data_IF_267883381480
#
_entry.id   IF_267883381480
#
_cell.length_a   1.000
_cell.length_b   1.000
_cell.length_c   1.000
_cell.angle_alpha   90.00
_cell.angle_beta   90.00
_cell.angle_gamma   90.00
#
_symmetry.space_group_name_H-M   'P 1'
#
loop_
_entity.id
_entity.type
_entity.pdbx_description
1 polymer ?
#
# COMPACT_ATOMS: atom_id res chain seq x y z
N UNK A 1 -50.16 -34.92 65.45
CA UNK A 1 -49.46 -35.03 67.13
C UNK A 1 -48.11 -34.41 67.14
N UNK A 2 -48.76 -32.98 67.44
CA UNK A 2 -47.75 -32.39 68.97
C UNK A 2 -46.37 -32.50 68.53
N UNK A 3 -45.69 -31.52 68.89
CA UNK A 3 -45.13 -30.21 69.59
C UNK A 3 -43.59 -30.64 69.50
N UNK A 4 -42.57 -29.54 69.38
CA UNK A 4 -42.86 -28.56 70.09
C UNK A 4 -41.14 -27.53 70.16
N UNK A 5 -41.67 -26.49 70.45
CA UNK A 5 -40.74 -25.35 70.47
C UNK A 5 -39.56 -25.19 71.75
N UNK A 6 -37.92 -25.01 71.11
CA UNK A 6 -37.71 -24.22 72.48
C UNK A 6 -36.70 -23.47 71.62
N UNK A 7 -36.88 -21.66 71.63
CA UNK A 7 -35.84 -21.15 71.64
C UNK A 7 -34.97 -21.29 72.58
N UNK A 8 -33.26 -20.56 72.54
CA UNK A 8 -32.30 -20.16 73.05
C UNK A 8 -31.38 -19.21 72.73
N UNK A 9 -31.79 -17.91 72.54
CA UNK A 9 -30.81 -16.84 72.35
C UNK A 9 -29.44 -17.30 73.07
N UNK A 10 -28.43 -16.84 71.98
CA UNK A 10 -27.17 -16.24 72.92
C UNK A 10 -26.12 -15.67 71.98
N UNK A 11 -26.29 -14.39 71.93
CA UNK A 11 -25.11 -13.40 71.07
C UNK A 11 -23.88 -13.72 72.11
N UNK A 12 -22.53 -13.51 71.42
CA UNK A 12 -21.72 -12.83 72.24
C UNK A 12 -20.90 -11.87 70.99
N UNK A 13 -20.70 -11.22 70.69
CA UNK A 13 -19.33 -10.30 70.73
C UNK A 13 -18.24 -10.34 69.31
N UNK A 14 -18.63 -8.61 69.14
CA UNK A 14 -17.69 -8.46 68.00
C UNK A 14 -16.26 -8.41 68.33
N UNK A 15 -15.68 -8.84 67.16
CA UNK A 15 -13.86 -8.87 66.92
C UNK A 15 -13.73 -8.62 65.85
N UNK A 16 -13.48 -7.09 66.05
CA UNK A 16 -13.09 -6.02 64.47
C UNK A 16 -11.78 -6.39 63.74
N UNK A 17 -12.15 -7.00 62.87
CA UNK A 17 -11.21 -7.18 61.73
C UNK A 17 -11.02 -6.15 60.81
N UNK A 18 -9.75 -5.03 60.68
CA UNK A 18 -9.42 -3.94 60.10
C UNK A 18 -9.54 -4.68 59.00
N UNK A 19 -9.86 -4.11 57.57
CA UNK A 19 -9.89 -3.53 56.26
C UNK A 19 -9.18 -2.76 55.71
N UNK A 20 -7.82 -3.37 55.87
CA UNK A 20 -7.22 -2.56 54.84
C UNK A 20 -7.79 -2.51 53.57
N UNK A 21 -7.84 -1.41 53.22
CA UNK A 21 -8.14 -1.05 51.54
C UNK A 21 -6.81 -0.79 51.11
N UNK A 22 -6.62 -1.63 50.48
CA UNK A 22 -5.39 -1.31 48.88
C UNK A 22 -5.78 -0.65 48.12
N UNK A 23 -5.53 1.13 48.19
CA UNK A 23 -6.01 1.52 46.55
C UNK A 23 -5.03 1.35 45.87
N UNK A 24 -5.04 0.29 44.99
CA UNK A 24 -4.16 0.02 43.80
C UNK A 24 -4.57 1.45 42.76
N UNK A 25 -3.17 2.28 43.40
CA UNK A 25 -3.14 3.70 41.73
C UNK A 25 -3.08 2.31 40.63
N UNK A 26 -4.18 2.33 39.61
CA UNK A 26 -4.20 2.02 38.27
C UNK A 26 -3.28 3.26 37.40
N UNK A 27 -2.04 3.23 37.29
CA UNK A 27 -1.40 4.11 36.58
C UNK A 27 -1.89 3.73 35.34
N UNK A 28 -3.27 4.33 34.47
CA UNK A 28 -3.43 4.25 33.14
C UNK A 28 -2.27 4.88 32.58
N UNK A 29 -1.10 3.70 32.05
CA UNK A 29 -0.36 4.54 30.85
C UNK A 29 -1.10 5.08 29.63
N UNK A 30 -1.66 6.32 29.68
CA UNK A 30 -1.54 7.32 28.49
C UNK A 30 -0.61 6.94 27.60
N UNK A 31 -0.95 5.76 26.88
CA UNK A 31 -0.13 5.92 25.50
C UNK A 31 -0.37 7.39 24.80
N UNK A 32 0.95 8.46 24.95
CA UNK A 32 0.22 9.57 23.84
C UNK A 32 -0.02 9.03 22.67
N UNK A 33 -1.15 9.47 22.18
CA UNK A 33 -1.42 9.62 21.06
C UNK A 33 0.18 10.11 19.93
N UNK A 34 0.24 9.31 18.88
CA UNK A 34 1.84 9.78 17.96
C UNK A 34 0.59 10.94 17.52
N UNK A 35 1.36 12.17 17.48
CA UNK A 35 0.88 13.69 17.44
C UNK A 35 1.28 13.26 15.70
N UNK A 36 -0.18 13.36 15.46
CA UNK A 36 -0.13 14.07 13.98
C UNK A 36 1.54 14.92 13.10
N UNK A 37 2.62 13.83 12.73
CA UNK A 37 3.65 14.98 11.94
C UNK A 37 2.55 16.02 11.14
N UNK A 38 3.23 17.19 11.15
CA UNK A 38 3.26 18.25 9.99
C UNK A 38 3.64 17.53 8.74
N UNK A 39 2.64 17.93 7.74
CA UNK A 39 2.33 17.50 6.49
C UNK A 39 3.21 18.02 5.50
N UNK A 40 4.00 17.51 4.32
CA UNK A 40 4.36 18.41 3.68
C UNK A 40 4.85 18.25 2.09
N UNK A 41 4.52 18.98 0.90
CA UNK A 41 4.41 18.08 -0.48
C UNK A 41 5.25 17.23 -0.57
N UNK A 42 4.92 16.03 -1.53
CA UNK A 42 5.67 14.75 -2.09
C UNK A 42 6.24 15.44 -2.75
N UNK A 43 7.47 15.66 -3.11
CA UNK A 43 8.35 16.15 -4.51
C UNK A 43 8.63 14.68 -4.85
N UNK A 44 8.25 14.32 -6.41
CA UNK A 44 8.34 13.80 -6.93
C UNK A 44 9.38 14.18 -7.87
N UNK A 45 11.00 13.40 -8.48
CA UNK A 45 11.95 13.70 -9.53
C UNK A 45 11.08 12.96 -10.92
N UNK A 46 10.83 13.70 -11.44
CA UNK A 46 9.76 13.09 -12.69
C UNK A 46 10.98 12.92 -13.77
N UNK A 47 10.69 12.19 -14.69
CA UNK A 47 10.81 12.21 -15.56
C UNK A 47 10.94 13.33 -16.38
N UNK A 48 12.10 12.94 -18.01
CA UNK A 48 11.01 14.09 -19.20
C UNK A 48 10.22 13.91 -19.79
N UNK A 49 9.21 15.07 -20.24
CA UNK A 49 7.86 14.27 -21.21
C UNK A 49 8.62 13.91 -22.55
N UNK A 50 7.98 12.73 -22.53
CA UNK A 50 8.04 11.98 -24.10
C UNK A 50 7.11 11.74 -24.40
N UNK A 51 5.68 12.08 -24.35
CA UNK A 51 4.49 11.86 -24.97
C UNK A 51 4.85 12.46 -26.34
N UNK A 52 4.69 11.84 -27.67
CA UNK A 52 4.70 11.56 -28.88
C UNK A 52 3.37 11.74 -29.35
N UNK A 53 2.96 12.94 -29.53
CA UNK A 53 1.63 13.15 -30.49
C UNK A 53 0.02 13.05 -29.09
N UNK A 54 -0.89 13.25 -29.63
CA UNK A 54 -2.04 13.17 -28.91
C UNK A 54 -2.73 12.05 -30.05
N UNK A 55 -2.95 10.64 -29.63
CA UNK A 55 -3.80 9.71 -30.31
C UNK A 55 -5.40 10.33 -30.60
N UNK A 56 -5.94 10.27 -31.70
CA UNK A 56 -6.87 10.91 -31.96
C UNK A 56 -8.15 9.82 -31.19
N UNK A 57 -8.31 8.38 -31.27
CA UNK A 57 -8.77 7.21 -30.36
C UNK A 57 -8.31 6.99 -28.82
N UNK A 58 -8.45 7.86 -28.39
CA UNK A 58 -8.41 7.32 -26.60
C UNK A 58 -9.31 6.51 -26.01
N UNK A 59 -9.07 5.52 -25.50
CA UNK A 59 -10.05 4.90 -24.57
C UNK A 59 -10.95 5.42 -23.40
N UNK A 60 -12.26 5.38 -23.64
CA UNK A 60 -13.04 6.48 -22.58
C UNK A 60 -13.97 5.48 -22.19
N UNK A 61 -14.52 5.57 -21.34
CA UNK A 61 -15.53 5.07 -20.32
C UNK A 61 -15.62 5.45 -19.09
N UNK A 62 -16.75 5.01 -18.13
CA UNK A 62 -16.81 5.28 -16.90
C UNK A 62 -15.98 4.55 -15.94
N UNK A 63 -15.24 3.45 -16.25
CA UNK A 63 -14.34 3.38 -15.72
C UNK A 63 -12.76 3.55 -15.85
N UNK A 64 -12.78 4.34 -16.75
CA UNK A 64 -11.16 4.98 -17.10
C UNK A 64 -11.12 6.82 -17.08
N UNK A 65 -10.26 7.07 -16.13
CA UNK A 65 -9.81 8.87 -15.72
C UNK A 65 -9.29 9.18 -16.92
N UNK A 66 -9.90 10.27 -17.35
CA UNK A 66 -9.10 11.13 -18.33
C UNK A 66 -8.21 11.04 -18.27
N UNK A 67 -7.01 11.13 -19.37
CA UNK A 67 -5.45 11.95 -19.18
C UNK A 67 -5.52 13.13 -18.51
N UNK A 68 -4.79 13.89 -17.66
CA UNK A 68 -4.55 14.54 -16.90
C UNK A 68 -3.90 15.85 -17.72
N UNK A 69 -4.54 16.49 -17.59
CA UNK A 69 -5.12 18.11 -18.56
C UNK A 69 -4.03 18.94 -18.04
N UNK A 70 -3.27 19.17 -16.53
CA UNK A 70 -2.66 19.97 -16.09
C UNK A 70 -1.63 18.85 -15.17
N UNK A 71 -0.38 19.42 -14.66
CA UNK A 71 0.25 18.26 -13.30
C UNK A 71 -0.90 18.26 -12.21
N UNK A 72 -0.64 17.08 -11.79
CA UNK A 72 -1.66 16.53 -10.71
C UNK A 72 -0.99 17.45 -9.42
N UNK A 73 -2.07 18.25 -8.06
CA UNK A 73 -1.38 19.13 -7.24
C UNK A 73 -1.11 17.72 -6.54
N UNK A 74 0.37 18.33 -6.08
CA UNK A 74 1.20 17.51 -4.65
C UNK A 74 0.36 16.50 -3.68
N UNK A 75 0.55 15.50 -3.82
CA UNK A 75 0.18 14.50 -2.70
C UNK A 75 0.81 15.33 -1.40
N UNK A 76 0.06 15.56 0.17
CA UNK A 76 0.66 15.69 1.18
C UNK A 76 0.85 14.54 2.24
N UNK A 77 2.04 14.32 2.19
CA UNK A 77 2.89 13.18 3.28
C UNK A 77 3.31 13.65 4.49
N UNK A 78 3.46 12.78 5.29
CA UNK A 78 3.99 13.41 6.91
C UNK A 78 5.23 14.08 6.93
N UNK A 79 5.80 14.75 7.44
CA UNK A 79 7.41 15.37 7.61
C UNK A 79 8.08 13.97 8.20
N UNK A 80 9.22 13.58 7.75
CA UNK A 80 10.45 12.72 7.35
C UNK A 80 9.88 11.92 6.71
N UNK A 81 8.99 11.59 5.98
CA UNK A 81 8.81 10.35 4.81
C UNK A 81 10.31 10.30 3.78
N UNK A 82 10.67 9.32 3.42
CA UNK A 82 11.45 9.11 2.52
C UNK A 82 11.73 8.28 1.42
N UNK A 83 11.68 8.10 0.66
CA UNK A 83 11.69 6.66 -0.47
C UNK A 83 12.43 5.68 0.34
N UNK A 84 11.68 4.63 0.51
CA UNK A 84 12.54 3.41 1.26
C UNK A 84 12.81 2.10 0.38
N UNK A 85 11.84 2.55 -1.27
CA UNK A 85 11.87 1.36 -1.64
C UNK A 85 13.65 1.25 -2.98
N UNK A 86 13.91 2.52 -2.91
CA UNK A 86 15.49 2.70 -3.30
C UNK A 86 16.80 1.66 -3.42
N UNK A 87 16.66 0.93 -4.16
CA UNK A 87 17.79 0.18 -3.84
C UNK A 87 17.25 -1.58 -3.49
N UNK A 88 15.82 -1.51 -2.85
CA UNK A 88 15.66 -2.62 -2.29
C UNK A 88 15.65 -3.81 -2.99
N UNK A 89 15.34 -5.24 -2.61
CA UNK A 89 15.30 -6.31 -3.37
C UNK A 89 13.84 -6.69 -4.33
N UNK A 90 13.96 -6.85 -5.14
CA UNK A 90 12.59 -6.99 -6.00
C UNK A 90 12.88 -8.44 -6.85
N UNK A 91 11.69 -8.83 -6.58
CA UNK A 91 11.34 -10.38 -7.00
C UNK A 91 9.92 -10.32 -7.92
N UNK A 92 9.67 -11.20 -8.54
CA UNK A 92 8.59 -11.47 -9.95
C UNK A 92 7.79 -13.07 -10.34
N UNK A 93 6.40 -13.06 -10.54
CA UNK A 93 5.90 -14.25 -10.40
C UNK A 93 6.73 -14.37 -12.10
N UNK A 94 7.58 -14.19 -13.10
CA UNK A 94 8.18 -14.91 -13.79
C UNK A 94 8.94 -13.71 -14.25
N UNK A 95 10.79 -14.39 -14.61
CA UNK A 95 11.69 -13.74 -15.37
C UNK A 95 11.60 -13.40 -16.14
N UNK A 96 11.84 -11.35 -16.20
CA UNK A 96 11.56 -10.73 -17.06
C UNK A 96 12.10 -11.49 -18.55
N UNK A 97 11.90 -10.78 -19.77
CA UNK A 97 13.12 -11.24 -20.42
C UNK A 97 13.73 -10.02 -21.23
N UNK A 98 13.28 -8.61 -21.04
CA UNK A 98 13.65 -7.49 -20.87
C UNK A 98 14.06 -7.05 -19.52
N UNK A 99 15.41 -6.52 -19.01
CA UNK A 99 15.79 -5.67 -18.07
C UNK A 99 16.00 -6.63 -16.98
N UNK A 100 16.62 -6.27 -16.05
CA UNK A 100 16.66 -6.51 -14.31
C UNK A 100 15.75 -6.26 -13.92
N UNK A 101 15.14 -6.92 -12.68
CA UNK A 101 14.14 -6.60 -11.66
C UNK A 101 14.87 -5.27 -10.47
N UNK A 102 16.34 -5.49 -10.71
CA UNK A 102 16.95 -4.36 -9.99
C UNK A 102 16.33 -2.97 -10.41
N UNK A 103 15.92 -2.73 -11.81
CA UNK A 103 15.48 -1.05 -12.17
C UNK A 103 14.32 -0.72 -11.82
N UNK A 104 13.24 -1.70 -11.25
CA UNK A 104 12.03 -1.11 -10.65
C UNK A 104 12.42 -0.22 -9.02
N UNK A 105 13.60 -0.10 -9.13
CA UNK A 105 13.68 0.28 -7.20
C UNK A 105 15.54 1.24 -7.77
N UNK A 106 15.72 1.53 -9.16
CA UNK A 106 16.33 2.46 -8.84
C UNK A 106 16.69 3.69 -9.29
N UNK A 107 15.43 4.76 -9.11
CA UNK A 107 15.30 5.82 -9.31
C UNK A 107 15.17 5.89 -10.81
N UNK A 108 15.53 5.60 -11.69
CA UNK A 108 15.16 5.95 -13.33
C UNK A 108 14.12 5.50 -13.85
N UNK A 109 13.66 6.00 -14.16
CA UNK A 109 11.82 6.07 -14.83
C UNK A 109 12.03 7.06 -16.28
N UNK A 110 12.72 7.15 -16.86
CA UNK A 110 13.26 7.68 -17.94
C UNK A 110 12.55 6.95 -19.18
N UNK A 111 11.78 7.72 -19.94
CA UNK A 111 11.12 6.26 -20.66
C UNK A 111 11.92 6.36 -22.19
N UNK A 112 13.07 5.75 -21.55
CA UNK A 112 14.11 4.47 -22.21
C UNK A 112 13.77 3.25 -22.18
N UNK A 113 14.07 2.67 -23.31
CA UNK A 113 13.86 0.88 -23.00
C UNK A 113 14.77 0.55 -22.52
N UNK A 114 15.93 0.94 -22.35
CA UNK A 114 16.59 0.99 -20.72
C UNK A 114 16.47 0.39 -19.36
N UNK A 115 14.93 1.11 -19.44
CA UNK A 115 14.95 1.85 -18.03
C UNK A 115 13.34 1.01 -17.33
N UNK A 116 13.29 -0.13 -18.72
CA UNK A 116 11.72 -0.70 -17.98
C UNK A 116 12.08 -2.17 -18.32
N UNK A 117 10.93 -3.20 -17.50
CA UNK A 117 11.29 -4.18 -18.00
C UNK A 117 9.97 -4.97 -18.38
N UNK A 118 10.13 -6.08 -19.45
CA UNK A 118 9.08 -6.49 -20.13
C UNK A 118 9.27 -7.93 -19.38
N UNK A 119 7.94 -8.33 -18.83
CA UNK A 119 7.65 -10.01 -18.66
C UNK A 119 6.41 -10.05 -20.02
N UNK A 120 6.28 -11.27 -19.94
CA UNK A 120 4.97 -12.05 -20.62
C UNK A 120 4.03 -11.74 -20.14
N UNK A 121 2.69 -12.21 -21.52
CA UNK A 121 1.43 -11.70 -21.06
C UNK A 121 0.95 -12.38 -20.16
N UNK A 122 0.14 -12.11 -20.15
CA UNK A 122 -1.17 -12.61 -18.40
C UNK A 122 -0.81 -11.97 -17.68
N UNK A 123 -1.24 -12.06 -16.32
CA UNK A 123 -1.45 -11.67 -15.05
C UNK A 123 0.04 -12.12 -14.80
N UNK A 124 0.39 -10.63 -14.48
CA UNK A 124 2.00 -11.03 -13.81
C UNK A 124 1.87 -9.90 -12.29
N UNK A 125 3.24 -10.25 -11.45
CA UNK A 125 3.56 -9.34 -10.42
C UNK A 125 4.52 -9.25 -10.25
N UNK A 126 5.56 -8.29 -9.62
CA UNK A 126 6.58 -7.42 -9.31
C UNK A 126 6.00 -7.25 -7.76
N UNK A 127 7.36 -7.88 -6.49
CA UNK A 127 7.44 -7.25 -5.51
C UNK A 127 8.54 -6.86 -4.75
N UNK A 128 8.67 -5.27 -4.03
CA UNK A 128 9.68 -5.04 -3.50
C UNK A 128 9.43 -5.32 -1.76
N UNK A 129 10.61 -6.03 -1.55
CA UNK A 129 10.82 -6.05 0.15
C UNK A 129 12.02 -5.07 0.95
N UNK A 130 11.32 -4.29 1.02
CA UNK A 130 11.74 -3.46 1.92
C UNK A 130 12.60 -3.71 3.28
N UNK A 131 12.68 -4.85 3.44
CA UNK A 131 13.79 -5.22 4.34
C UNK A 131 13.20 -5.44 5.95
N UNK A 132 12.71 -4.52 6.07
CA UNK A 132 11.63 -4.53 7.77
C UNK A 132 10.00 -3.64 7.29
N UNK A 133 9.27 -3.83 8.67
CA UNK A 133 7.92 -3.05 8.71
C UNK A 133 8.39 -1.73 8.50
N UNK A 134 7.81 -1.01 7.76
CA UNK A 134 7.66 0.67 7.70
C UNK A 134 6.19 0.84 7.88
N UNK A 135 6.16 2.51 8.20
CA UNK A 135 4.49 2.91 8.18
C UNK A 135 4.70 3.62 6.37
N UNK A 136 3.68 2.97 5.37
CA UNK A 136 3.67 3.14 4.21
C UNK A 136 2.68 4.20 4.39
N UNK A 137 3.34 5.71 3.63
CA UNK A 137 2.13 7.01 3.46
C UNK A 137 1.91 7.14 1.58
N UNK A 138 2.84 6.67 1.35
CA UNK A 138 2.45 6.33 -0.32
C UNK A 138 3.30 5.55 -1.27
N UNK A 139 2.97 5.12 -2.53
CA UNK A 139 3.00 4.15 -3.21
C UNK A 139 3.22 4.82 -4.25
N UNK A 140 4.10 5.05 -5.31
CA UNK A 140 3.89 5.36 -6.85
C UNK A 140 4.38 4.60 -8.01
N UNK A 141 3.54 4.00 -9.06
CA UNK A 141 4.16 2.99 -9.81
C UNK A 141 4.57 3.77 -11.26
N UNK A 142 5.20 3.58 -11.81
CA UNK A 142 5.52 3.57 -13.15
C UNK A 142 5.50 2.54 -14.02
N UNK A 143 4.46 2.61 -14.95
CA UNK A 143 4.51 1.66 -16.36
C UNK A 143 5.11 2.58 -17.40
N UNK A 144 5.03 1.72 -18.94
CA UNK A 144 5.80 2.60 -20.07
C UNK A 144 4.47 3.52 -20.18
N UNK A 145 5.60 4.67 -20.17
CA UNK A 145 4.65 5.96 -20.52
C UNK A 145 5.27 6.54 -21.68
N UNK A 146 6.01 5.52 -22.36
CA UNK A 146 6.35 6.38 -23.67
C UNK A 146 5.58 6.67 -24.17
N UNK A 147 4.33 5.48 -24.02
CA UNK A 147 2.49 6.10 -25.07
C UNK A 147 1.94 6.14 -24.10
N UNK A 148 0.78 7.24 -24.79
CA UNK A 148 -0.38 7.08 -24.18
C UNK A 148 -1.51 5.93 -24.27
N UNK A 149 -1.35 5.23 -23.12
CA UNK A 149 -1.41 3.85 -22.97
C UNK A 149 -2.49 3.43 -21.35
N UNK A 150 -2.81 2.73 -20.94
CA UNK A 150 -3.63 1.88 -19.85
C UNK A 150 -3.03 0.96 -19.47
N UNK A 151 -2.56 0.50 -18.56
CA UNK A 151 -2.05 -0.43 -18.22
C UNK A 151 -3.76 -1.36 -17.69
N UNK A 152 -3.44 -2.45 -17.57
CA UNK A 152 -4.61 -3.55 -17.33
C UNK A 152 -4.43 -4.09 -16.02
N UNK A 153 -5.16 -4.75 -15.45
CA UNK A 153 -5.46 -4.92 -14.07
C UNK A 153 -4.55 -4.76 -12.95
N UNK A 154 -4.41 -3.51 -12.81
CA UNK A 154 -3.18 -2.90 -11.80
C UNK A 154 -4.02 -3.17 -10.35
N UNK A 155 -3.14 -3.83 -9.64
CA UNK A 155 -3.74 -4.03 -8.49
C UNK A 155 -2.25 -3.71 -7.65
N UNK A 156 -2.54 -3.08 -6.74
CA UNK A 156 -1.11 -3.16 -5.24
C UNK A 156 -1.75 -3.18 -4.13
N UNK A 157 -1.07 -3.88 -3.64
CA UNK A 157 -1.35 -5.30 -2.32
C UNK A 157 0.22 -4.85 -1.55
N UNK A 158 -0.63 -4.72 -0.36
CA UNK A 158 0.70 -4.80 0.60
C UNK A 158 0.34 -5.99 1.60
N UNK A 159 1.69 -6.28 2.16
CA UNK A 159 1.39 -7.67 3.52
C UNK A 159 2.99 -7.76 4.42
N UNK A 160 2.83 -8.06 5.09
CA UNK A 160 3.97 -8.63 5.84
C UNK A 160 4.43 -10.40 5.89
N UNK A 161 3.50 -10.81 5.20
CA UNK A 161 4.11 -11.82 4.81
C UNK A 161 4.86 -12.42 3.14
N UNK A 162 6.08 -12.56 2.88
CA UNK A 162 6.15 -12.58 2.02
C UNK A 162 5.41 -13.07 0.39
N UNK A 163 5.04 -14.25 0.92
CA UNK A 163 4.00 -15.10 -0.05
C UNK A 163 2.65 -14.70 0.08
N UNK A 164 2.17 -13.34 0.89
CA UNK A 164 1.05 -12.83 0.43
C UNK A 164 -0.44 -13.74 0.54
N UNK A 165 0.08 -14.77 1.35
CA UNK A 165 -1.39 -15.42 1.65
C UNK A 165 -2.07 -14.94 2.68
N UNK A 166 -1.38 -14.28 3.73
CA UNK A 166 -1.94 -13.71 5.32
C UNK A 166 -1.60 -12.46 5.12
N UNK A 167 -2.49 -11.19 5.89
CA UNK A 167 -2.51 -9.83 5.91
C UNK A 167 -2.16 -9.39 4.99
N UNK A 168 -2.84 -9.29 3.92
CA UNK A 168 -2.82 -8.69 2.77
C UNK A 168 -3.79 -7.96 2.74
N UNK A 169 -3.71 -6.77 2.39
CA UNK A 169 -4.65 -5.48 2.05
C UNK A 169 -4.16 -5.03 1.14
N UNK A 170 -4.76 -4.72 -0.10
CA UNK A 170 -5.37 -4.29 -1.29
C UNK A 170 -5.70 -2.61 -1.09
N UNK A 171 -4.44 -1.78 -1.54
CA UNK A 171 -4.50 -0.29 -1.75
C UNK A 171 -5.42 0.35 -2.73
N UNK A 172 -5.49 -0.31 -4.14
CA UNK A 172 -5.56 -0.29 -5.38
C UNK A 172 -5.92 -1.20 -6.36
N UNK A 173 -6.94 -1.41 -6.68
CA UNK A 173 -7.38 -2.72 -7.91
C UNK A 173 -8.55 -2.00 -8.81
N UNK A 174 -7.86 -1.86 -10.03
CA UNK A 174 -8.32 -1.27 -10.89
C UNK A 174 -8.87 -2.75 -12.53
N UNK A 175 -8.97 -4.31 -11.30
CA UNK A 175 -9.24 -5.13 -12.33
C UNK A 175 -10.54 -6.10 -11.54
N UNK A 176 -11.63 -5.15 -12.63
CA UNK A 176 -13.50 -5.17 -12.63
C UNK A 176 -13.78 -6.48 -12.69
N UNK A 177 -13.29 -7.36 -13.30
CA UNK A 177 -13.71 -8.62 -13.89
C UNK A 177 -12.77 -9.68 -13.19
N UNK A 178 -12.24 -9.57 -12.16
CA UNK A 178 -11.12 -10.65 -11.34
C UNK A 178 -10.70 -11.04 -12.18
N UNK A 179 -10.05 -11.04 -12.77
CA UNK A 179 -9.41 -11.70 -14.25
C UNK A 179 -8.07 -12.38 -13.68
N UNK A 180 -7.45 -11.13 -12.98
CA UNK A 180 -6.03 -11.74 -12.43
C UNK A 180 -6.44 -12.38 -10.82
N UNK A 181 -7.42 -12.90 -10.21
CA UNK A 181 -7.73 -13.41 -9.31
C UNK A 181 -7.15 -13.40 -7.91
N UNK A 182 -7.25 -11.80 -7.68
CA UNK A 182 -6.99 -11.23 -6.67
C UNK A 182 -7.97 -10.37 -5.91
N UNK A 183 -9.53 -10.24 -6.71
CA UNK A 183 -10.37 -10.05 -6.30
C UNK A 183 -11.42 -8.78 -7.29
N UNK A 184 -12.38 -8.84 -7.48
CA UNK A 184 -12.40 -7.69 -8.33
C UNK A 184 -12.86 -6.08 -7.83
N UNK A 185 -12.22 -5.31 -8.83
CA UNK A 185 -11.23 -4.06 -8.02
C UNK A 185 -12.62 -2.75 -7.85
N UNK A 186 -12.54 -2.17 -8.14
CA UNK A 186 -13.50 -0.66 -8.57
C UNK A 186 -12.99 0.74 -8.74
N UNK A 187 -11.72 0.81 -8.59
CA UNK A 187 -10.53 1.97 -8.70
C UNK A 187 -10.89 2.03 -10.27
N UNK A 188 -10.63 3.07 -10.65
CA UNK A 188 -10.69 3.60 -12.57
C UNK A 188 -9.36 2.84 -12.97
N UNK A 189 -9.50 2.40 -13.84
CA UNK A 189 -8.19 2.85 -14.93
C UNK A 189 -7.53 3.97 -15.20
N UNK A 190 -5.94 4.37 -15.49
CA UNK A 190 -5.67 5.59 -15.75
C UNK A 190 -4.60 5.25 -16.97
N UNK A 191 -4.41 6.49 -17.73
CA UNK A 191 -3.57 6.68 -18.91
C UNK A 191 -2.18 6.94 -17.72
N UNK A 192 -0.95 5.89 -18.36
CA UNK A 192 0.43 6.19 -18.24
C UNK A 192 1.00 7.43 -18.57
N UNK A 193 1.37 7.71 -17.44
CA UNK A 193 2.35 9.10 -17.84
C UNK A 193 3.40 9.67 -17.28
N UNK A 194 4.32 10.27 -17.03
CA UNK A 194 5.58 10.64 -16.32
C UNK A 194 5.68 10.75 -14.98
N UNK A 195 3.79 11.16 -14.27
CA UNK A 195 3.72 11.48 -13.13
C UNK A 195 3.57 9.72 -12.13
N UNK A 196 3.38 9.24 -12.75
CA UNK A 196 3.24 7.92 -12.41
C UNK A 196 1.87 7.97 -11.33
N UNK A 197 1.45 6.57 -11.34
CA UNK A 197 0.23 6.72 -10.68
C UNK A 197 0.35 6.54 -9.15
N UNK A 198 -0.30 7.77 -8.28
CA UNK A 198 0.56 7.91 -6.68
C UNK A 198 -0.84 7.20 -6.35
N UNK A 199 -0.13 6.23 -5.14
CA UNK A 199 -1.64 5.72 -4.32
C UNK A 199 -1.22 5.68 -2.86
N UNK A 200 -2.34 6.36 -2.28
CA UNK A 200 -2.49 6.62 -0.93
C UNK A 200 -2.28 5.40 0.15
N UNK A 201 -1.25 5.25 0.84
CA UNK A 201 -0.90 4.11 1.69
C UNK A 201 -1.84 3.92 3.32
N UNK A 202 -2.20 5.22 3.69
CA UNK A 202 -2.64 5.73 4.78
C UNK A 202 -1.51 5.21 5.94
N UNK A 203 -0.80 5.34 5.98
CA UNK A 203 0.13 5.14 7.14
C UNK A 203 -0.25 3.47 7.50
N UNK A 204 -0.68 2.55 6.19
CA UNK A 204 0.17 0.88 7.14
C UNK A 204 0.90 0.69 7.41
N UNK A 205 1.31 0.03 8.35
CA UNK A 205 2.21 -0.87 8.52
C UNK A 205 2.79 -2.27 7.51
N UNK A 206 3.65 -2.08 6.65
CA UNK A 206 3.94 -3.50 5.83
C UNK A 206 5.24 -3.66 5.09
N UNK A 207 6.24 -4.71 4.79
CA UNK A 207 7.24 -4.54 4.56
C UNK A 207 7.31 -5.29 3.13
N UNK A 208 6.48 -5.79 2.50
CA UNK A 208 6.31 -6.32 0.97
C UNK A 208 5.39 -5.51 0.70
N UNK A 209 5.88 -5.04 -0.83
CA UNK A 209 4.67 -4.15 -1.74
C UNK A 209 4.96 -5.31 -3.10
N UNK A 210 3.49 -5.51 -3.34
CA UNK A 210 2.91 -6.44 -4.76
C UNK A 210 2.26 -5.56 -5.59
N UNK A 211 2.55 -5.46 -6.93
CA UNK A 211 2.26 -4.91 -7.64
C UNK A 211 1.93 -5.63 -8.90
N UNK A 212 0.39 -5.87 -9.06
CA UNK A 212 0.15 -6.89 -10.59
C UNK A 212 0.00 -5.80 -11.55
N UNK A 213 -0.07 -6.64 -13.06
CA UNK A 213 -0.60 -6.04 -14.19
C UNK A 213 -0.78 -7.28 -15.32
N UNK A 214 -1.63 -6.95 -15.83
CA UNK A 214 -2.58 -7.90 -17.10
C UNK A 214 -2.37 -7.50 -18.48
N UNK A 215 -0.57 -6.87 -18.98
CA UNK A 215 -0.74 -6.13 -19.97
C UNK A 215 -1.50 -4.69 -19.85
N UNK A 216 -1.42 -4.07 -21.82
CA UNK A 216 -1.87 -2.35 -21.65
C UNK A 216 -2.98 -2.21 -22.92
N UNK A 217 -3.71 -0.97 -22.65
CA UNK A 217 -4.37 -0.70 -24.44
C UNK A 217 -3.99 -1.24 -25.61
N UNK A 218 -2.41 -1.37 -25.42
CA UNK A 218 -1.83 -1.32 -26.72
C UNK A 218 -0.86 -2.75 -27.42
N UNK A 219 -0.45 -3.67 -26.03
CA UNK A 219 0.07 -4.24 -25.53
C UNK A 219 -0.68 -5.93 -25.04
N UNK A 220 -0.21 -6.91 -25.26
CA UNK A 220 -0.67 -8.18 -23.72
C UNK A 220 0.57 -8.25 -23.17
N UNK A 221 1.55 -7.72 -23.24
CA UNK A 221 3.11 -7.74 -22.26
C UNK A 221 2.61 -6.73 -20.69
N UNK A 222 3.70 -6.91 -19.81
CA UNK A 222 3.51 -6.37 -18.99
C UNK A 222 5.33 -5.59 -19.03
N UNK A 223 4.87 -4.12 -18.73
CA UNK A 223 5.96 -3.15 -18.75
C UNK A 223 5.99 -2.04 -17.47
N UNK A 224 6.95 -2.28 -16.69
CA UNK A 224 7.29 -2.18 -15.50
C UNK A 224 8.98 -0.96 -15.83
N UNK A 225 8.38 0.29 -14.45
CA UNK A 225 9.81 1.68 -14.95
C UNK A 225 10.23 1.06 -13.70
N UNK A 226 9.54 2.06 -12.72
CA UNK A 226 9.64 2.22 -11.54
C UNK A 226 8.93 1.79 -10.52
N UNK A 227 8.71 1.95 -9.00
CA UNK A 227 8.04 1.25 -7.96
C UNK A 227 8.67 2.15 -6.70
N UNK A 228 8.31 3.27 -6.34
CA UNK A 228 9.02 4.27 -5.40
C UNK A 228 8.01 3.91 -4.04
N UNK A 229 8.14 3.97 -3.04
CA UNK A 229 7.38 3.61 -1.82
C UNK A 229 8.08 5.10 -0.68
N UNK A 230 7.29 5.84 -0.01
CA UNK A 230 7.01 6.91 1.01
C UNK A 230 6.61 6.01 1.98
N UNK A 231 7.38 6.35 3.09
CA UNK A 231 6.91 6.12 4.40
C UNK A 231 8.29 6.28 5.17
N UNK A 232 7.78 6.11 6.73
CA UNK A 232 9.11 6.41 7.56
C UNK A 232 9.37 5.60 8.02
N UNK A 233 10.42 5.17 8.37
CA UNK A 233 11.46 3.59 8.88
C UNK A 233 10.65 3.37 10.40
N UNK A 234 10.56 2.25 10.44
CA UNK A 234 10.97 1.23 11.71
C UNK A 234 11.09 1.62 12.61
N UNK A 235 11.11 2.36 13.29
CA UNK A 235 11.92 2.31 14.98
C UNK A 235 12.62 0.75 15.56
#
# INVERSE_FOLDING_TARGET
MKQGLVLTSRVPLLLGAAAAVWLGALAGELTAAAADKPLKPLVLKLPEPTLRGTPEDLPAGPNIDPPPKEDPAPFMIPEGSQNISEGKKVTSSVKPFTGELSQLTDGKKEAFDSDAIEMRSGSQWVQVDLGAEHALHVVVLWHDHRYIQITRDVILQVSNDPEFKTGVTTLYNNDFDDSSKQGAGKDKEYFETRWGRVVDAKGIKARYVRGYSKGTSLTALNCWQEIEVYGTPGQ
#
